data_IF_754106146448
#
_entry.id   IF_754106146448
#
_cell.length_a   1.000
_cell.length_b   1.000
_cell.length_c   1.000
_cell.angle_alpha   90.00
_cell.angle_beta   90.00
_cell.angle_gamma   90.00
#
_symmetry.space_group_name_H-M   'P 1'
#
loop_
_entity.id
_entity.type
_entity.pdbx_description
1 polymer ?
#
# COMPACT_ATOMS: atom_id res chain seq x y z
N UNK A 1 -33.49 -19.83 -0.27
CA UNK A 1 -33.18 -21.14 -1.23
C UNK A 1 -31.53 -21.10 -1.16
N UNK A 2 -30.99 -22.63 -1.31
CA UNK A 2 -29.51 -22.38 -0.78
C UNK A 2 -28.63 -22.92 -2.64
N UNK A 3 -27.99 -21.52 -2.50
CA UNK A 3 -27.34 -21.52 -3.71
C UNK A 3 -26.28 -22.32 -3.93
N UNK A 4 -25.20 -22.00 -5.39
CA UNK A 4 -23.94 -21.91 -5.38
C UNK A 4 -23.67 -20.43 -5.86
N UNK A 5 -22.67 -19.80 -5.61
CA UNK A 5 -22.49 -18.46 -6.43
C UNK A 5 -22.63 -18.80 -7.83
N UNK A 6 -22.76 -19.92 -8.72
CA UNK A 6 -23.25 -20.02 -9.82
C UNK A 6 -24.54 -19.84 -9.89
N UNK A 7 -25.25 -20.52 -8.82
CA UNK A 7 -26.90 -20.52 -9.15
C UNK A 7 -27.09 -18.91 -9.06
N UNK A 8 -26.74 -17.71 -7.97
CA UNK A 8 -27.18 -16.09 -8.36
C UNK A 8 -26.58 -15.71 -9.10
N UNK A 9 -25.36 -16.58 -9.64
CA UNK A 9 -25.30 -15.47 -11.10
C UNK A 9 -26.24 -15.55 -11.73
N UNK A 10 -26.58 -17.21 -12.19
CA UNK A 10 -27.84 -17.35 -13.01
C UNK A 10 -28.83 -16.47 -12.62
N UNK A 11 -29.19 -16.32 -11.47
CA UNK A 11 -30.49 -15.41 -11.74
C UNK A 11 -30.49 -14.14 -11.73
N UNK A 12 -29.50 -13.15 -11.51
CA UNK A 12 -28.81 -12.00 -11.69
C UNK A 12 -28.50 -11.89 -13.19
N UNK A 13 -28.21 -13.22 -13.70
CA UNK A 13 -28.81 -12.78 -15.37
C UNK A 13 -30.30 -12.73 -15.35
N UNK A 14 -31.07 -13.23 -15.01
CA UNK A 14 -32.11 -13.54 -15.48
C UNK A 14 -32.86 -12.21 -15.42
N UNK A 15 -32.80 -11.73 -14.04
CA UNK A 15 -33.23 -10.15 -13.79
C UNK A 15 -32.87 -8.53 -14.41
N UNK A 16 -33.08 -8.45 -15.37
CA UNK A 16 -32.81 -7.10 -15.87
C UNK A 16 -32.50 -5.99 -15.03
N UNK A 17 -33.20 -5.94 -13.81
CA UNK A 17 -32.62 -4.75 -12.74
C UNK A 17 -31.28 -5.11 -11.56
N UNK A 18 -30.83 -6.58 -12.33
CA UNK A 18 -29.77 -6.95 -11.64
C UNK A 18 -28.73 -6.53 -12.59
N UNK A 19 -27.65 -5.71 -11.28
CA UNK A 19 -26.68 -5.16 -11.69
C UNK A 19 -24.64 -6.40 -11.08
N UNK A 20 -25.28 -6.31 -9.70
CA UNK A 20 -24.35 -7.17 -8.94
C UNK A 20 -25.31 -7.89 -7.57
N UNK A 21 -24.21 -9.11 -7.26
CA UNK A 21 -24.86 -9.63 -6.01
C UNK A 21 -23.74 -10.12 -5.07
N UNK A 22 -23.90 -10.47 -3.76
CA UNK A 22 -23.00 -10.87 -2.92
C UNK A 22 -23.59 -12.31 -2.09
N UNK A 23 -22.89 -13.29 -2.16
CA UNK A 23 -22.78 -15.13 -1.96
C UNK A 23 -22.18 -14.80 -0.75
N UNK A 24 -23.01 -15.58 -0.01
CA UNK A 24 -22.44 -16.37 1.52
C UNK A 24 -22.55 -17.67 1.18
N UNK A 25 -21.04 -18.00 1.51
CA UNK A 25 -21.41 -19.77 1.16
C UNK A 25 -21.53 -20.35 2.23
N UNK A 26 -21.40 -20.38 3.34
CA UNK A 26 -21.75 -20.55 5.18
C UNK A 26 -23.23 -20.86 5.25
N UNK A 27 -23.98 -19.81 4.82
CA UNK A 27 -25.29 -19.56 5.00
C UNK A 27 -25.92 -20.02 3.26
N UNK A 28 -25.13 -20.38 2.53
CA UNK A 28 -25.86 -20.32 1.05
C UNK A 28 -26.90 -19.23 0.76
N UNK A 29 -26.57 -17.93 1.44
CA UNK A 29 -27.70 -17.31 0.85
C UNK A 29 -27.17 -16.15 -0.53
N UNK A 30 -27.85 -15.33 -1.62
CA UNK A 30 -27.73 -15.00 -2.43
C UNK A 30 -28.26 -12.92 -1.89
N UNK A 31 -27.62 -12.04 -2.24
CA UNK A 31 -27.83 -10.79 -2.14
C UNK A 31 -28.08 -10.26 -3.34
N UNK A 32 -29.24 -9.62 -3.87
CA UNK A 32 -28.92 -9.32 -5.47
C UNK A 32 -29.46 -7.83 -5.55
N UNK A 33 -28.63 -7.10 -6.30
CA UNK A 33 -28.52 -5.46 -6.19
C UNK A 33 -28.60 -5.04 -7.56
N UNK A 34 -29.03 -3.85 -7.75
CA UNK A 34 -30.19 -3.33 -8.76
C UNK A 34 -28.84 -2.01 -9.51
N UNK A 35 -27.56 -2.16 -8.05
CA UNK A 35 -26.59 -1.06 -8.68
C UNK A 35 -24.87 -2.09 -8.61
N UNK A 36 -24.21 -1.47 -8.97
CA UNK A 36 -22.97 -1.63 -8.71
C UNK A 36 -22.24 -0.87 -7.72
N UNK A 37 -21.72 -1.47 -6.40
CA UNK A 37 -20.83 -0.64 -5.65
C UNK A 37 -19.48 -0.06 -5.84
N UNK A 38 -18.87 0.62 -5.46
CA UNK A 38 -17.86 1.49 -5.13
C UNK A 38 -17.34 1.75 -3.92
N UNK A 39 -16.03 1.92 -3.70
CA UNK A 39 -15.44 2.21 -2.07
C UNK A 39 -16.43 2.80 -1.40
N UNK A 40 -16.90 4.36 -2.02
CA UNK A 40 -17.86 5.35 -1.20
C UNK A 40 -19.36 4.58 -0.28
N UNK A 41 -19.79 3.34 -1.17
CA UNK A 41 -20.69 2.41 -1.15
C UNK A 41 -20.74 1.09 -0.15
N UNK A 42 -20.22 0.47 -1.02
CA UNK A 42 -19.06 -0.80 -0.05
C UNK A 42 -19.11 -0.81 1.52
N UNK A 43 -19.94 -1.67 2.25
CA UNK A 43 -19.55 -2.19 3.61
C UNK A 43 -18.81 -3.45 3.31
N UNK A 44 -17.53 -3.19 3.77
CA UNK A 44 -16.97 -4.85 3.63
C UNK A 44 -17.87 -5.07 5.00
N UNK A 45 -17.82 -6.34 5.41
CA UNK A 45 -18.49 -7.33 6.02
C UNK A 45 -17.22 -8.53 6.08
N UNK A 46 -16.48 -8.40 7.45
CA UNK A 46 -15.29 -9.19 7.65
C UNK A 46 -15.67 -10.36 8.42
N UNK A 47 -16.82 -10.23 8.76
CA UNK A 47 -17.52 -11.18 9.59
C UNK A 47 -18.09 -12.25 9.47
N UNK A 48 -18.83 -11.98 8.36
CA UNK A 48 -19.72 -12.91 7.48
C UNK A 48 -19.07 -13.25 6.17
N UNK A 49 -18.03 -13.62 5.93
CA UNK A 49 -17.62 -14.09 4.54
C UNK A 49 -18.69 -13.93 2.83
N UNK A 50 -19.08 -12.82 3.22
CA UNK A 50 -19.43 -12.48 1.65
C UNK A 50 -18.46 -12.04 0.50
N UNK A 51 -18.83 -12.92 -0.49
CA UNK A 51 -18.35 -12.55 -1.44
C UNK A 51 -18.89 -11.67 -2.21
N UNK A 52 -18.65 -10.67 -3.36
CA UNK A 52 -19.18 -9.75 -4.10
C UNK A 52 -18.77 -9.87 -5.37
N UNK A 53 -19.77 -9.78 -6.47
CA UNK A 53 -19.75 -9.75 -7.73
C UNK A 53 -20.20 -9.03 -8.53
N UNK A 54 -20.04 -8.49 -9.49
CA UNK A 54 -20.18 -7.76 -10.31
C UNK A 54 -20.84 -8.21 -11.71
N UNK A 55 -21.84 -8.16 -12.43
CA UNK A 55 -22.59 -7.91 -13.60
C UNK A 55 -22.08 -7.83 -14.96
N UNK A 56 -21.45 -8.09 -15.68
CA UNK A 56 -20.65 -7.55 -16.82
C UNK A 56 -21.49 -6.52 -17.28
N UNK A 57 -20.60 -5.30 -17.91
CA UNK A 57 -21.02 -4.42 -18.40
C UNK A 57 -22.42 -3.47 -17.74
N UNK A 58 -22.18 -3.26 -16.76
CA UNK A 58 -23.12 -2.40 -15.57
C UNK A 58 -22.45 -1.39 -14.74
N UNK A 59 -21.05 -1.21 -14.89
CA UNK A 59 -20.41 -0.68 -13.85
C UNK A 59 -20.51 0.96 -14.94
N UNK A 60 -20.88 1.51 -13.51
CA UNK A 60 -21.05 3.36 -14.02
C UNK A 60 -19.60 4.23 -12.88
N UNK A 61 -19.26 5.11 -13.72
CA UNK A 61 -18.04 5.76 -13.04
C UNK A 61 -17.97 5.49 -11.46
N UNK A 62 -15.97 5.19 -11.01
CA UNK A 62 -16.12 4.87 -9.58
C UNK A 62 -17.12 3.85 -8.59
N UNK A 63 -17.64 2.59 -9.57
CA UNK A 63 -17.87 1.73 -9.34
C UNK A 63 -17.08 0.68 -9.74
N UNK A 64 -17.44 -0.50 -9.34
CA UNK A 64 -16.29 -1.55 -8.93
C UNK A 64 -16.55 -2.11 -10.28
N UNK A 65 -15.19 -3.10 -10.68
CA UNK A 65 -15.24 -3.54 -12.40
C UNK A 65 -14.29 -5.23 -11.95
N UNK A 66 -14.42 -5.71 -13.50
CA UNK A 66 -13.16 -7.08 -13.37
C UNK A 66 -12.62 -6.62 -14.57
N UNK A 67 -13.39 -5.79 -16.07
CA UNK A 67 -12.38 -5.26 -17.68
C UNK A 67 -13.40 -3.98 -17.71
N UNK A 68 -12.42 -3.65 -18.92
CA UNK A 68 -12.96 -2.90 -18.93
C UNK A 68 -14.06 -2.50 -19.78
N UNK A 69 -14.83 -3.82 -20.55
CA UNK A 69 -16.01 -3.79 -20.86
C UNK A 69 -16.66 -3.69 -20.00
N UNK A 70 -16.41 -3.53 -18.67
CA UNK A 70 -17.82 -3.61 -17.49
C UNK A 70 -18.35 -1.86 -17.29
N UNK A 71 -17.40 -0.87 -18.03
CA UNK A 71 -17.32 0.57 -17.89
C UNK A 71 -18.25 0.97 -18.91
N UNK A 72 -19.03 1.95 -18.84
CA UNK A 72 -20.36 2.23 -19.23
C UNK A 72 -20.38 3.64 -19.59
N UNK A 73 -19.48 4.54 -18.85
CA UNK A 73 -18.90 6.19 -18.68
C UNK A 73 -17.62 6.39 -20.15
N UNK A 74 -17.92 6.79 -21.13
CA UNK A 74 -17.06 7.07 -22.02
C UNK A 74 -15.92 7.54 -21.56
N UNK A 75 -14.56 6.65 -21.62
CA UNK A 75 -13.25 6.90 -21.38
C UNK A 75 -12.90 6.21 -20.01
N UNK A 76 -13.41 5.85 -19.22
CA UNK A 76 -13.68 5.10 -18.47
C UNK A 76 -13.20 3.74 -18.97
N UNK A 77 -11.81 2.95 -18.11
CA UNK A 77 -11.17 2.09 -17.94
C UNK A 77 -11.42 1.26 -17.03
N UNK A 78 -11.18 -0.22 -16.65
CA UNK A 78 -11.04 -1.09 -15.55
C UNK A 78 -10.01 -0.44 -14.78
N UNK A 79 -9.63 0.42 -14.04
CA UNK A 79 -8.05 0.54 -13.28
C UNK A 79 -8.36 0.16 -11.69
N UNK A 80 -7.39 -0.87 -11.32
CA UNK A 80 -7.28 -0.99 -10.05
C UNK A 80 -8.71 -1.47 -9.27
N UNK A 81 -9.48 -2.64 -10.00
CA UNK A 81 -10.81 -2.94 -10.08
C UNK A 81 -11.77 -1.45 -9.92
N UNK A 82 -11.78 0.02 -10.61
CA UNK A 82 -12.57 0.89 -10.59
C UNK A 82 -12.85 1.00 -11.84
N UNK A 83 -14.29 1.54 -12.11
CA UNK A 83 -14.23 2.67 -13.47
C UNK A 83 -14.06 3.50 -13.52
N UNK A 84 -13.01 4.06 -14.35
CA UNK A 84 -12.16 5.82 -13.88
C UNK A 84 -11.66 5.89 -14.81
N UNK A 85 -11.29 7.65 -14.94
CA UNK A 85 -10.41 7.75 -16.54
C UNK A 85 -8.88 7.98 -15.71
N UNK A 86 -8.71 8.08 -14.82
CA UNK A 86 -7.45 8.22 -14.28
C UNK A 86 -5.93 7.22 -14.41
N UNK A 87 -5.01 7.55 -14.65
CA UNK A 87 -4.36 7.09 -15.38
C UNK A 87 -3.00 6.33 -14.22
N UNK A 88 -3.41 7.16 -12.96
CA UNK A 88 -3.02 6.20 -11.13
C UNK A 88 -4.05 5.89 -10.43
N UNK A 89 -3.92 5.10 -9.68
CA UNK A 89 -4.98 4.62 -8.61
C UNK A 89 -4.29 4.63 -7.86
N UNK A 90 -3.93 5.02 -6.18
CA UNK A 90 -2.96 4.81 -5.33
C UNK A 90 -3.98 4.91 -4.30
N UNK A 91 -3.47 4.94 -2.87
CA UNK A 91 -4.51 4.61 -1.57
C UNK A 91 -4.88 6.17 -1.20
N UNK A 92 -4.46 7.51 -1.75
CA UNK A 92 -5.21 8.65 -1.91
C UNK A 92 -6.45 8.57 -2.90
N UNK A 93 -6.33 8.26 -3.56
CA UNK A 93 -7.24 8.03 -4.91
C UNK A 93 -8.17 7.06 -3.99
N UNK A 94 -7.96 6.30 -4.02
CA UNK A 94 -8.88 5.23 -3.20
C UNK A 94 -9.51 6.47 -1.55
N UNK A 95 -9.13 6.41 -1.19
CA UNK A 95 -9.59 7.26 -0.10
C UNK A 95 -10.35 8.51 -0.46
N UNK A 96 -9.26 9.51 -0.68
CA UNK A 96 -10.68 10.63 -1.32
C UNK A 96 -11.51 10.76 -2.65
N UNK A 97 -10.83 10.18 -3.38
CA UNK A 97 -11.69 10.51 -4.64
C UNK A 97 -12.67 9.14 -4.84
N UNK A 98 -12.27 8.15 -4.48
CA UNK A 98 -13.36 6.85 -4.59
C UNK A 98 -14.22 6.90 -3.27
N UNK A 99 -13.63 7.29 -2.53
CA UNK A 99 -14.64 7.68 -1.05
C UNK A 99 -14.63 6.63 -0.15
N UNK A 100 -13.57 5.81 -0.02
CA UNK A 100 -13.28 4.61 0.76
C UNK A 100 -13.26 5.36 2.27
N UNK A 101 -12.82 6.59 2.77
CA UNK A 101 -12.11 6.86 3.96
C UNK A 101 -12.08 5.85 4.37
N UNK A 102 -12.37 5.42 5.44
CA UNK A 102 -11.97 4.38 7.33
C UNK A 102 -13.31 3.75 6.84
N UNK A 103 -13.67 3.13 6.06
CA UNK A 103 -14.53 2.06 6.08
C UNK A 103 -13.76 0.79 5.71
N UNK A 104 -12.74 0.31 5.45
CA UNK A 104 -12.01 -0.54 5.52
C UNK A 104 -10.92 -0.68 6.43
N UNK A 105 -11.56 0.02 7.38
CA UNK A 105 -10.40 0.20 8.61
C UNK A 105 -8.84 1.08 8.41
N UNK A 106 -8.29 1.13 9.47
CA UNK A 106 -6.77 1.89 9.58
C UNK A 106 -5.83 1.76 8.59
N UNK A 107 -5.98 0.40 8.33
CA UNK A 107 -4.61 -0.32 7.54
C UNK A 107 -5.42 -0.91 6.72
N UNK A 108 -5.44 -1.36 5.76
CA UNK A 108 -5.78 -2.61 4.73
C UNK A 108 -4.66 -2.88 3.91
N UNK A 109 -4.43 -4.21 4.62
CA UNK A 109 -3.52 -4.98 3.26
C UNK A 109 -3.47 -5.00 2.13
N UNK A 110 -4.36 -5.01 1.47
CA UNK A 110 -4.68 -5.24 -0.19
C UNK A 110 -6.21 -4.50 -0.66
N UNK A 111 -5.47 -3.40 -1.52
CA UNK A 111 -6.53 -2.35 -2.14
C UNK A 111 -6.42 -3.13 -3.61
N UNK A 112 -6.76 -2.40 -4.35
CA UNK A 112 -6.64 -2.73 -5.77
C UNK A 112 -5.88 -1.48 -6.11
N UNK A 113 -4.75 -0.85 -6.56
CA UNK A 113 -3.99 -0.24 -7.37
C UNK A 113 -4.08 -0.13 -8.59
N UNK A 114 -3.73 0.71 -9.31
CA UNK A 114 -3.38 0.95 -10.71
C UNK A 114 -2.31 1.54 -11.07
N UNK A 115 -0.73 1.01 -11.57
CA UNK A 115 0.16 2.17 -11.83
C UNK A 115 1.05 1.75 -12.71
N UNK A 116 1.34 2.34 -13.73
CA UNK A 116 2.42 2.13 -15.12
C UNK A 116 1.50 1.10 -15.91
N UNK A 117 0.33 1.40 -16.10
CA UNK A 117 -0.71 0.18 -17.32
C UNK A 117 -0.69 -0.93 -16.65
N UNK A 118 -0.89 -1.13 -15.16
CA UNK A 118 -0.31 -2.31 -14.25
C UNK A 118 -1.56 -2.81 -13.41
N UNK A 119 -2.06 -3.10 -13.23
CA UNK A 119 -2.97 -3.90 -11.30
C UNK A 119 -1.99 -4.37 -10.74
N UNK A 120 -2.27 -3.28 -9.49
CA UNK A 120 -1.00 -3.92 -8.53
C UNK A 120 -1.98 -4.10 -7.20
N UNK A 121 -1.65 -4.73 -6.08
CA UNK A 121 -1.72 -4.39 -4.82
C UNK A 121 -1.42 -3.64 -4.19
N UNK A 122 -2.34 -2.83 -3.22
CA UNK A 122 -1.15 -1.36 -2.52
C UNK A 122 -2.10 -2.40 -1.27
N UNK A 123 -0.89 -1.58 -0.09
CA UNK A 123 -0.94 -1.61 1.11
C UNK A 123 -1.55 -0.55 1.41
N UNK A 124 -2.58 0.44 2.16
CA UNK A 124 -3.00 1.79 2.62
C UNK A 124 -3.07 1.79 4.08
N UNK A 125 -2.52 3.04 4.39
CA UNK A 125 -3.22 3.73 5.16
C UNK A 125 -4.67 4.75 5.08
N UNK A 126 -5.30 4.45 5.97
CA UNK A 126 -6.86 5.23 5.61
C UNK A 126 -7.01 5.88 6.84
N UNK A 127 -6.45 5.44 8.15
CA UNK A 127 -7.37 5.61 9.65
C UNK A 127 -6.71 7.55 9.84
N UNK A 128 -7.48 8.23 10.80
CA UNK A 128 -7.49 9.35 11.42
C UNK A 128 -5.96 9.95 11.42
N UNK A 129 -5.50 10.97 10.51
CA UNK A 129 -4.17 11.48 10.49
C UNK A 129 -3.20 10.96 9.66
N UNK A 130 -3.33 9.69 9.03
CA UNK A 130 -2.92 9.26 8.06
C UNK A 130 -3.57 8.52 6.65
N UNK A 131 -4.73 9.23 6.45
CA UNK A 131 -5.08 8.60 5.31
C UNK A 131 -4.42 8.65 3.87
N UNK A 132 -4.43 8.00 3.14
CA UNK A 132 -3.92 7.89 1.65
C UNK A 132 -2.35 7.60 1.06
N UNK A 133 -1.83 7.29 2.71
CA UNK A 133 -0.59 6.58 2.03
C UNK A 133 -0.23 5.36 1.77
N UNK A 134 0.26 5.19 0.60
CA UNK A 134 0.88 4.05 0.13
C UNK A 134 2.09 3.69 0.87
N UNK A 135 1.88 1.94 1.48
CA UNK A 135 3.26 1.33 1.83
C UNK A 135 3.89 1.26 0.54
N UNK A 136 5.16 1.19 0.70
CA UNK A 136 6.34 1.15 -0.49
C UNK A 136 7.09 0.32 -0.62
N UNK A 137 7.60 -0.16 1.12
CA UNK A 137 8.47 -1.07 1.84
C UNK A 137 8.27 -1.93 3.04
N UNK A 138 7.95 -2.78 3.31
CA UNK A 138 8.39 -3.35 4.54
C UNK A 138 9.54 -4.46 4.67
N UNK A 139 10.11 -4.37 5.47
CA UNK A 139 11.05 -5.61 6.04
C UNK A 139 10.88 -5.74 7.15
N UNK A 140 9.96 -7.20 7.58
CA UNK A 140 10.03 -7.61 8.99
C UNK A 140 11.44 -8.64 9.20
N UNK A 141 11.09 -8.59 11.23
CA UNK A 141 12.33 -8.84 11.95
C UNK A 141 13.47 -8.82 11.21
N UNK A 142 13.75 -8.02 10.16
CA UNK A 142 15.37 -7.76 10.04
C UNK A 142 16.08 -9.15 9.81
N UNK A 143 15.94 -9.93 9.48
CA UNK A 143 16.37 -11.32 9.00
C UNK A 143 17.53 -11.02 7.86
N UNK A 144 16.46 -10.90 6.72
CA UNK A 144 16.95 -10.47 5.35
C UNK A 144 17.69 -9.11 4.85
N UNK A 145 19.05 -9.47 4.40
CA UNK A 145 19.48 -7.90 3.67
C UNK A 145 18.26 -6.96 2.60
N UNK A 146 18.58 -5.95 2.59
CA UNK A 146 17.81 -5.38 1.76
C UNK A 146 18.57 -5.33 0.17
N UNK A 147 18.75 -5.74 -0.57
CA UNK A 147 19.08 -6.16 -2.04
C UNK A 147 18.62 -5.12 -2.90
N UNK A 148 19.08 -4.79 -3.77
CA UNK A 148 18.45 -4.13 -5.18
C UNK A 148 17.54 -4.80 -5.56
N UNK A 149 17.89 -6.15 -5.77
CA UNK A 149 16.94 -7.28 -6.45
C UNK A 149 15.66 -7.16 -5.21
N UNK A 150 15.56 -7.16 -3.99
CA UNK A 150 14.65 -7.15 -3.01
C UNK A 150 13.90 -5.90 -3.16
N UNK A 151 14.75 -4.72 -3.67
CA UNK A 151 14.03 -3.01 -3.80
C UNK A 151 13.13 -3.41 -5.44
N UNK A 152 13.64 -3.68 -6.25
CA UNK A 152 13.13 -4.01 -7.28
C UNK A 152 12.09 -4.79 -7.68
N UNK A 153 12.40 -5.75 -7.01
CA UNK A 153 10.84 -6.89 -6.96
C UNK A 153 10.19 -6.73 -6.43
N UNK A 154 8.68 -6.78 -7.47
CA UNK A 154 7.50 -6.73 -7.06
C UNK A 154 7.03 -7.63 -6.22
N UNK A 155 7.28 -7.98 -4.63
CA UNK A 155 6.88 -9.08 -4.20
C UNK A 155 5.83 -8.48 -3.29
N UNK A 156 4.66 -8.64 -3.65
CA UNK A 156 3.48 -8.62 -2.78
C UNK A 156 2.60 -9.39 -2.37
N UNK A 157 3.46 -10.48 -2.20
CA UNK A 157 2.38 -11.92 -1.64
C UNK A 157 2.48 -11.59 0.01
N UNK A 158 0.94 -11.75 -0.39
CA UNK A 158 0.02 -11.96 1.22
C UNK A 158 0.30 -12.91 2.15
N UNK A 159 0.71 -12.64 3.46
CA UNK A 159 0.24 -13.77 4.57
C UNK A 159 1.94 -13.53 5.56
N UNK A 160 2.71 -14.15 4.72
CA UNK A 160 4.46 -14.90 4.96
C UNK A 160 5.33 -14.19 5.36
N UNK A 161 5.38 -13.13 4.20
CA UNK A 161 6.72 -12.49 3.64
C UNK A 161 7.69 -11.63 4.87
N UNK A 162 8.65 -11.68 4.67
CA UNK A 162 9.42 -10.71 5.73
C UNK A 162 9.80 -9.29 5.16
N UNK A 163 9.94 -9.48 3.53
CA UNK A 163 9.82 -8.17 3.07
C UNK A 163 9.04 -8.18 1.76
N UNK A 164 8.33 -6.49 1.90
CA UNK A 164 7.89 -6.38 0.55
C UNK A 164 8.28 -4.79 -0.18
N UNK A 165 8.11 -4.78 -1.28
CA UNK A 165 8.36 -3.55 -1.97
C UNK A 165 7.68 -3.37 -3.48
N UNK A 166 7.27 -2.38 -3.15
CA UNK A 166 6.54 -1.17 -4.52
C UNK A 166 7.56 -0.13 -4.93
N UNK A 167 8.52 -0.09 -4.41
CA UNK A 167 9.54 1.65 -4.34
C UNK A 167 10.08 1.37 -5.96
N UNK A 168 10.24 -0.05 -6.57
CA UNK A 168 10.85 0.27 -8.17
C UNK A 168 8.96 1.09 -8.66
N UNK A 169 8.34 1.48 -8.13
CA UNK A 169 6.84 2.08 -8.58
C UNK A 169 6.81 3.06 -7.88
N UNK A 170 7.16 3.98 -7.09
CA UNK A 170 7.29 4.78 -6.49
C UNK A 170 7.17 6.26 -7.29
N UNK A 171 8.01 6.33 -8.29
CA UNK A 171 7.71 7.50 -9.56
C UNK A 171 6.31 7.68 -9.87
N UNK A 172 5.71 6.30 -10.03
CA UNK A 172 4.14 6.33 -10.54
C UNK A 172 2.78 7.13 -9.22
N UNK A 173 3.68 6.61 -8.09
CA UNK A 173 2.61 7.21 -7.11
C UNK A 173 2.85 8.76 -6.82
N UNK A 174 4.13 9.11 -6.66
CA UNK A 174 4.51 10.69 -6.18
C UNK A 174 4.17 11.26 -7.89
N UNK A 175 4.43 10.69 -8.82
CA UNK A 175 3.47 11.60 -10.11
C UNK A 175 2.14 11.79 -10.39
N UNK A 176 1.33 10.52 -9.37
CA UNK A 176 -0.37 10.68 -9.61
C UNK A 176 -0.62 12.16 -9.00
N UNK A 177 0.04 12.61 -7.83
CA UNK A 177 -0.47 13.99 -6.95
C UNK A 177 0.01 15.30 -8.46
N UNK A 178 -0.47 16.20 -6.86
CA UNK A 178 -0.07 17.55 -8.11
C UNK A 178 0.63 18.51 -7.28
N UNK A 179 0.84 18.34 -6.03
CA UNK A 179 1.54 19.31 -4.88
C UNK A 179 2.88 19.49 -5.55
N UNK A 180 3.76 20.32 -4.37
CA UNK A 180 5.18 20.54 -5.06
C UNK A 180 6.30 19.30 -4.65
N UNK A 181 5.36 18.58 -3.13
CA UNK A 181 6.42 17.95 -2.48
C UNK A 181 5.60 16.87 -2.48
N UNK A 182 6.10 15.45 -1.58
CA UNK A 182 5.40 13.96 -1.29
C UNK A 182 5.81 14.32 -0.07
N UNK A 183 4.34 13.02 1.01
CA UNK A 183 4.91 13.03 2.29
C UNK A 183 5.82 11.59 2.31
N UNK A 184 6.58 11.01 3.21
CA UNK A 184 7.43 10.03 3.31
C UNK A 184 7.23 9.86 4.89
N UNK A 185 6.69 9.11 5.22
CA UNK A 185 6.60 8.48 6.47
C UNK A 185 7.24 6.83 6.89
N UNK A 186 7.97 6.74 8.12
CA UNK A 186 8.56 5.91 8.27
C UNK A 186 8.48 5.55 9.52
N UNK A 187 8.00 3.91 9.84
CA UNK A 187 7.32 3.59 11.15
C UNK A 187 8.20 1.93 11.70
N UNK A 188 8.00 1.86 12.57
CA UNK A 188 8.74 0.69 13.47
C UNK A 188 7.05 -0.45 13.06
N UNK A 189 7.63 -1.97 13.06
CA UNK A 189 6.80 -2.61 12.88
C UNK A 189 5.48 -3.13 14.02
N UNK A 190 5.78 -2.06 15.49
CA UNK A 190 4.56 -1.98 16.35
C UNK A 190 3.38 -0.67 15.90
N UNK A 191 3.65 0.08 14.64
CA UNK A 191 3.45 1.18 14.11
C UNK A 191 3.59 2.22 15.46
N UNK A 192 4.46 1.97 15.51
CA UNK A 192 5.35 3.11 16.33
C UNK A 192 5.38 4.46 15.54
N UNK A 193 5.56 5.76 15.04
CA UNK A 193 5.76 6.72 14.33
C UNK A 193 7.00 7.00 14.62
N UNK A 194 8.39 6.89 13.34
CA UNK A 194 9.54 7.17 13.66
C UNK A 194 9.58 8.29 13.37
N UNK A 195 9.76 9.06 12.28
CA UNK A 195 10.12 9.77 11.08
C UNK A 195 8.98 10.22 9.85
N UNK A 196 8.70 11.38 10.08
CA UNK A 196 8.30 12.21 8.84
C UNK A 196 8.83 13.12 7.89
N UNK A 197 8.83 12.70 6.60
CA UNK A 197 9.86 14.15 5.87
C UNK A 197 9.30 14.43 4.88
N UNK A 198 9.32 15.54 4.06
CA UNK A 198 8.94 15.99 2.67
C UNK A 198 9.79 15.91 1.85
N UNK A 199 9.92 15.28 0.76
CA UNK A 199 10.89 15.20 -0.41
C UNK A 199 10.16 16.19 -1.60
N UNK A 200 11.35 16.95 -2.60
CA UNK A 200 10.35 17.18 -3.23
C UNK A 200 9.78 16.74 -4.64
N UNK A 201 8.55 17.06 -5.44
CA UNK A 201 8.24 16.12 -6.13
C UNK A 201 9.26 15.82 -7.30
N UNK A 202 10.16 16.33 -8.12
CA UNK A 202 10.83 16.12 -8.83
C UNK A 202 12.41 14.96 -8.53
N UNK A 203 12.36 14.62 -6.95
CA UNK A 203 13.16 13.86 -6.33
C UNK A 203 12.77 12.73 -5.77
N UNK A 204 13.68 11.37 -6.78
CA UNK A 204 12.92 9.89 -6.62
C UNK A 204 13.15 9.94 -4.94
N UNK A 205 12.32 8.85 -4.49
CA UNK A 205 12.56 8.45 -2.83
C UNK A 205 13.77 7.44 -3.43
N UNK A 206 13.89 6.55 -3.97
CA UNK A 206 15.09 5.76 -3.98
C UNK A 206 15.72 6.37 -4.97
N UNK A 207 17.54 6.95 -4.45
CA UNK A 207 18.55 7.36 -5.29
C UNK A 207 20.01 6.68 -5.63
N UNK A 208 20.24 6.75 -6.53
CA UNK A 208 21.52 6.41 -6.81
C UNK A 208 22.79 6.97 -6.04
N UNK A 209 22.63 7.72 -5.32
CA UNK A 209 23.51 8.44 -4.30
C UNK A 209 23.16 8.63 -2.95
N UNK A 210 23.89 8.76 -1.96
CA UNK A 210 23.51 9.05 -0.43
C UNK A 210 23.08 10.85 -0.52
N UNK A 211 22.15 10.34 0.27
CA UNK A 211 21.27 12.12 0.69
C UNK A 211 21.69 12.67 2.04
N UNK A 212 21.71 13.56 2.29
CA UNK A 212 21.91 13.81 3.76
C UNK A 212 20.71 13.47 4.85
N UNK A 213 20.81 13.33 6.20
CA UNK A 213 19.55 12.29 7.02
C UNK A 213 18.62 13.40 7.34
N UNK A 214 17.30 13.64 7.50
CA UNK A 214 16.10 14.26 7.41
C UNK A 214 16.42 14.08 9.14
N UNK A 215 16.49 14.95 9.70
CA UNK A 215 16.65 15.76 10.89
C UNK A 215 17.46 14.59 12.02
N UNK A 216 17.11 15.05 13.17
CA UNK A 216 17.47 14.34 14.30
C UNK A 216 16.43 13.59 15.22
N UNK A 217 15.85 11.93 14.92
CA UNK A 217 15.01 11.92 15.30
C UNK A 217 15.43 11.21 16.77
N UNK A 218 14.56 10.97 18.06
CA UNK A 218 15.11 10.14 19.36
C UNK A 218 13.54 9.38 19.49
N UNK A 219 13.80 8.19 19.76
CA UNK A 219 12.97 7.34 20.34
C UNK A 219 13.09 6.80 21.41
N UNK A 220 11.90 6.23 22.33
CA UNK A 220 12.24 5.89 23.79
C UNK A 220 12.11 4.29 23.45
N UNK A 221 13.17 3.92 24.12
CA UNK A 221 13.31 2.58 24.07
C UNK A 221 13.71 1.71 25.10
N UNK A 222 12.30 0.89 25.79
CA UNK A 222 12.36 0.74 27.21
C UNK A 222 12.41 1.66 28.37
N UNK A 223 13.58 2.60 28.74
CA UNK A 223 13.90 3.82 29.77
C UNK A 223 14.90 4.32 29.27
N UNK A 224 15.58 4.13 27.95
CA UNK A 224 16.54 4.95 27.28
C UNK A 224 16.02 5.38 26.12
N UNK A 225 16.24 6.65 25.46
CA UNK A 225 16.25 7.26 25.11
C UNK A 225 17.54 7.64 23.55
N UNK A 226 17.05 6.26 22.59
CA UNK A 226 17.64 6.28 20.98
C UNK A 226 17.32 7.72 20.12
N UNK A 227 18.41 8.03 19.83
CA UNK A 227 18.91 9.07 18.79
C UNK A 227 19.38 8.61 17.61
N UNK A 228 18.99 8.93 16.65
CA UNK A 228 18.82 8.45 15.15
C UNK A 228 19.20 9.52 13.75
N UNK A 229 19.59 9.62 13.03
CA UNK A 229 19.23 10.31 12.14
C UNK A 229 18.64 9.11 10.42
N UNK A 230 17.93 9.85 9.62
CA UNK A 230 17.51 8.67 8.55
C UNK A 230 17.44 9.24 7.38
N UNK A 231 18.15 8.89 6.59
CA UNK A 231 18.41 9.25 5.01
C UNK A 231 17.79 8.72 4.67
N UNK A 232 16.84 8.85 3.11
CA UNK A 232 16.56 8.54 1.89
C UNK A 232 16.89 6.96 1.47
N UNK A 233 16.16 5.89 1.16
CA UNK A 233 17.34 4.91 0.44
C UNK A 233 17.46 5.39 -0.60
N UNK A 234 19.11 4.98 -0.96
CA UNK A 234 19.81 4.93 -2.25
C UNK A 234 20.59 3.66 -2.49
N UNK A 235 20.48 3.37 -3.91
CA UNK A 235 21.37 2.15 -4.13
C UNK A 235 22.72 2.79 -4.77
N UNK A 236 23.56 1.45 -3.98
CA UNK A 236 25.10 1.79 -3.94
C UNK A 236 25.59 1.07 -5.20
N UNK A 237 26.67 1.20 -6.20
CA UNK A 237 27.20 0.77 -6.90
C UNK A 237 27.97 -0.62 -6.86
N UNK A 238 28.14 -1.11 -5.46
CA UNK A 238 29.25 -1.87 -4.65
C UNK A 238 28.13 -2.38 -3.15
N UNK A 239 27.48 -3.69 -3.39
CA UNK A 239 27.30 -3.97 -1.97
C UNK A 239 25.83 -4.46 -1.70
N UNK A 240 25.35 -5.18 -0.64
CA UNK A 240 23.75 -5.08 -0.31
C UNK A 240 23.13 -4.13 0.33
N UNK A 241 23.45 -3.36 0.36
CA UNK A 241 23.01 -2.36 1.65
C UNK A 241 22.98 -0.98 1.32
N UNK A 242 21.42 -0.41 1.30
CA UNK A 242 21.06 0.82 0.54
C UNK A 242 19.83 1.99 1.61
N UNK A 243 20.19 1.55 2.79
CA UNK A 243 19.66 2.34 3.54
C UNK A 243 20.35 2.75 5.33
N UNK A 244 20.51 3.78 5.16
CA UNK A 244 21.54 4.35 6.46
C UNK A 244 20.38 4.97 8.11
N UNK A 245 20.81 4.68 9.22
CA UNK A 245 20.11 5.05 9.90
C UNK A 245 21.73 5.55 10.56
N UNK A 246 21.84 6.34 10.83
CA UNK A 246 22.95 7.04 11.78
C UNK A 246 22.64 6.85 13.26
N UNK A 247 22.44 6.12 14.45
CA UNK A 247 22.22 6.59 15.52
C UNK A 247 23.51 7.11 16.27
N UNK A 248 22.96 8.38 17.46
CA UNK A 248 23.85 9.03 18.20
C UNK A 248 23.71 9.09 19.36
N UNK A 249 24.20 7.84 20.05
CA UNK A 249 24.08 8.79 21.58
C UNK A 249 25.60 8.02 22.35
N UNK A 250 26.08 8.34 23.58
CA UNK A 250 27.45 8.03 23.90
C UNK A 250 27.46 7.08 24.80
N UNK A 251 28.24 6.17 24.81
CA UNK A 251 28.70 5.10 25.53
C UNK A 251 27.72 4.01 24.51
N UNK A 252 28.37 3.15 23.79
CA UNK A 252 28.58 2.14 23.34
C UNK A 252 26.70 1.52 22.64
N UNK A 253 26.38 1.88 21.62
CA UNK A 253 25.26 1.29 21.04
C UNK A 253 25.89 0.68 19.79
N UNK A 254 25.70 -0.08 19.21
CA UNK A 254 26.40 -0.61 17.83
C UNK A 254 25.38 -0.51 17.45
N UNK A 255 24.63 0.80 16.16
CA UNK A 255 23.50 0.15 15.62
C UNK A 255 23.12 1.29 13.82
N UNK A 256 24.37 0.48 13.50
CA UNK A 256 24.30 0.82 11.88
C UNK A 256 23.40 0.01 10.58
N UNK A 257 22.77 0.21 10.16
CA UNK A 257 22.44 -0.17 9.20
C UNK A 257 23.43 0.79 8.42
N UNK A 258 23.86 -0.07 7.29
CA UNK A 258 25.19 0.91 6.44
C UNK A 258 26.07 1.96 7.26
N UNK A 259 27.23 1.14 7.74
CA UNK A 259 28.39 2.06 7.41
C UNK A 259 28.88 2.33 6.37
N UNK A 260 29.90 3.88 6.09
CA UNK A 260 30.48 4.01 4.81
C UNK A 260 31.37 3.02 4.26
N UNK A 261 32.00 1.99 5.25
CA UNK A 261 32.70 1.00 4.88
C UNK A 261 32.47 -0.12 4.01
N UNK A 262 31.04 -0.45 3.97
CA UNK A 262 30.68 -1.33 3.47
C UNK A 262 30.30 -2.94 4.22
N UNK A 263 30.43 -3.09 5.53
CA UNK A 263 30.35 -3.79 6.52
C UNK A 263 29.42 -3.51 7.26
N UNK A 264 28.09 -4.83 7.18
CA UNK A 264 26.96 -4.53 8.29
C UNK A 264 27.15 -5.90 9.24
N UNK A 265 27.50 -5.35 10.73
CA UNK A 265 27.10 -5.90 11.82
C UNK A 265 25.75 -5.55 12.60
N UNK A 266 24.90 -6.92 12.12
CA UNK A 266 23.77 -6.31 12.68
C UNK A 266 24.05 -6.46 14.39
N UNK A 267 23.37 -5.91 15.09
CA UNK A 267 22.97 -5.76 16.58
C UNK A 267 22.65 -7.09 17.25
N UNK A 268 22.45 -7.65 18.05
CA UNK A 268 22.41 -9.20 18.49
C UNK A 268 20.48 -9.13 18.43
N UNK A 269 20.05 -10.16 17.42
CA UNK A 269 18.10 -10.25 17.24
C UNK A 269 17.63 -9.01 17.58
N UNK A 270 17.03 -8.74 16.80
CA UNK A 270 15.60 -7.68 16.30
C UNK A 270 15.48 -6.43 16.27
N UNK A 271 14.51 -6.41 15.51
CA UNK A 271 13.78 -5.26 16.03
C UNK A 271 14.11 -3.79 14.86
N UNK A 272 14.63 -3.74 13.89
CA UNK A 272 14.06 -2.83 12.80
C UNK A 272 13.51 -2.73 11.67
N UNK A 273 12.02 -2.88 12.08
CA UNK A 273 11.07 -2.93 10.49
C UNK A 273 10.73 -1.87 10.32
N UNK A 274 11.11 -1.38 9.16
CA UNK A 274 11.02 -0.37 8.50
C UNK A 274 9.62 -0.18 7.73
N UNK A 275 8.38 0.30 7.64
CA UNK A 275 7.69 0.43 6.83
C UNK A 275 7.77 1.71 6.51
N UNK A 276 7.92 1.90 5.07
CA UNK A 276 7.95 2.84 4.13
C UNK A 276 6.98 3.33 3.49
N UNK A 277 6.32 4.95 4.00
CA UNK A 277 4.73 5.33 3.22
C UNK A 277 5.07 6.17 2.17
N UNK A 278 4.52 6.49 1.22
CA UNK A 278 4.90 7.72 0.45
C UNK A 278 3.02 8.57 0.16
N UNK A 279 2.87 9.58 0.65
CA UNK A 279 1.58 9.83 -0.10
C UNK A 279 2.47 11.10 -1.02
N UNK A 280 1.11 11.03 -1.85
CA UNK A 280 1.75 11.76 -3.31
C UNK A 280 1.07 13.12 -2.72
#
# INVERSE_FOLDING_TARGET
MSGSSCSCCALCYQLDTCASFSYNAEARQCQLYDSVAGYGTFLPDTESKWEYFVKPGRSQHHQFCRWDSDCRAAGDACRGRVCTHLDAVTCRVIHETFGAGERFGDFVQRMFGWLNGTEISLACMMGEGFHGFTRVLRNQNGHADLTSQTFMEHNVHDTDVIQQSILSLEQYIRMAGNDTTYDVRVFRCDQKFMVNFQLPRNEPLLSNSSRPSVGNNTILWGHDYISFKLSPPYLTSAGPTLVSINAVNASAIEGAMVREDGQTSWPPRGILVLLMYIRE
#
